data_IF_722944588209
#
_entry.id   IF_722944588209
#
_cell.length_a   1.000
_cell.length_b   1.000
_cell.length_c   1.000
_cell.angle_alpha   90.00
_cell.angle_beta   90.00
_cell.angle_gamma   90.00
#
_symmetry.space_group_name_H-M   'P 1'
#
loop_
_entity.id
_entity.type
_entity.pdbx_description
1 polymer ?
#
# COMPACT_ATOMS: atom_id res chain seq x y z
N UNK A 1 12.10 -10.70 6.66
CA UNK A 1 11.41 -9.93 5.52
C UNK A 1 10.41 -8.89 5.40
N UNK A 2 10.71 -7.70 5.34
CA UNK A 2 9.36 -6.85 5.35
C UNK A 2 7.69 -7.79 4.81
N UNK A 3 6.72 -7.16 5.34
CA UNK A 3 5.38 -7.12 4.87
C UNK A 3 5.38 -6.58 3.20
N UNK A 4 6.17 -5.70 2.95
CA UNK A 4 6.29 -5.58 1.66
C UNK A 4 6.88 -6.28 0.40
N UNK A 5 8.32 -6.85 0.83
CA UNK A 5 8.95 -7.70 0.37
C UNK A 5 8.13 -9.22 -0.08
N UNK A 6 7.13 -9.52 1.46
CA UNK A 6 6.96 -10.49 1.67
C UNK A 6 5.70 -10.74 0.17
N UNK A 7 4.65 -9.58 -0.24
CA UNK A 7 3.92 -9.06 -1.21
C UNK A 7 4.26 -9.69 -2.44
N UNK A 8 5.30 -8.78 -3.27
CA UNK A 8 5.90 -8.89 -4.64
C UNK A 8 6.32 -10.66 -4.44
N UNK A 9 7.25 -11.14 -3.87
CA UNK A 9 7.40 -12.42 -4.09
C UNK A 9 6.44 -13.57 -3.92
N UNK A 10 5.19 -13.01 -2.95
CA UNK A 10 3.81 -14.01 -3.46
C UNK A 10 3.34 -13.72 -4.71
N UNK A 11 3.10 -12.53 -5.17
CA UNK A 11 2.52 -12.28 -6.55
C UNK A 11 3.25 -12.80 -7.37
N UNK A 12 4.87 -12.72 -7.34
CA UNK A 12 5.37 -12.61 -8.69
C UNK A 12 5.65 -11.80 -9.42
N UNK A 13 5.58 -10.47 -8.62
CA UNK A 13 5.54 -9.05 -9.64
C UNK A 13 6.79 -8.71 -9.83
N UNK A 14 7.18 -8.16 -10.59
CA UNK A 14 8.56 -7.38 -11.20
C UNK A 14 8.24 -6.14 -10.47
N UNK A 15 7.40 -5.36 -10.16
CA UNK A 15 7.53 -3.93 -9.20
C UNK A 15 6.45 -4.09 -8.12
N UNK A 16 7.09 -3.37 -7.40
CA UNK A 16 6.38 -3.07 -5.84
C UNK A 16 5.13 -2.16 -6.70
N UNK A 17 3.75 -2.85 -6.76
CA UNK A 17 2.41 -1.94 -6.99
C UNK A 17 2.05 -0.69 -6.17
N UNK A 18 2.28 -1.32 -4.55
CA UNK A 18 1.93 -1.01 -3.11
C UNK A 18 2.95 0.47 -2.95
N UNK A 19 4.22 -0.01 -3.35
CA UNK A 19 4.74 1.33 -3.21
C UNK A 19 5.06 2.57 -4.14
N UNK A 20 4.94 2.08 -5.45
CA UNK A 20 4.67 2.61 -6.54
C UNK A 20 2.83 3.39 -6.16
N UNK A 21 1.88 3.45 -6.00
CA UNK A 21 0.76 3.51 -5.35
C UNK A 21 0.97 4.72 -3.85
N UNK A 22 2.20 4.20 -3.22
CA UNK A 22 2.20 5.17 -1.97
C UNK A 22 3.28 6.13 -2.27
N UNK A 23 4.01 6.04 -2.73
CA UNK A 23 4.83 7.20 -3.59
C UNK A 23 3.47 8.44 -4.48
N UNK A 24 2.44 8.07 -5.32
CA UNK A 24 1.56 8.40 -6.14
C UNK A 24 0.93 9.71 -4.74
N UNK A 25 0.54 8.91 -3.77
CA UNK A 25 -0.22 9.74 -2.49
C UNK A 25 0.87 10.74 -2.19
N UNK A 26 1.98 10.22 -1.79
CA UNK A 26 2.79 11.29 -1.08
C UNK A 26 3.26 12.29 -1.74
N UNK A 27 3.78 12.21 -3.20
CA UNK A 27 4.30 13.02 -4.24
C UNK A 27 2.77 13.98 -4.34
N UNK A 28 1.45 14.05 -4.55
CA UNK A 28 0.28 14.09 -4.53
C UNK A 28 0.05 15.10 -3.38
N UNK A 29 0.87 14.86 -1.84
CA UNK A 29 0.56 15.61 -1.03
C UNK A 29 -1.08 14.82 -0.34
N UNK A 30 -1.17 13.81 -0.61
CA UNK A 30 -2.74 13.57 -0.48
C UNK A 30 -2.81 12.14 0.83
N UNK A 31 -2.86 12.81 1.96
CA UNK A 31 -3.07 11.98 2.85
C UNK A 31 -3.74 11.05 3.43
N UNK A 32 -3.00 9.58 3.75
CA UNK A 32 -3.60 8.52 3.88
C UNK A 32 -3.26 7.95 4.93
N UNK A 33 -3.91 6.26 5.17
CA UNK A 33 -3.88 5.54 6.51
C UNK A 33 -3.85 3.83 5.79
N UNK A 34 -3.01 3.21 6.10
CA UNK A 34 -2.68 1.91 5.26
C UNK A 34 -3.46 1.24 6.54
N UNK A 35 -4.53 0.45 5.96
CA UNK A 35 -5.42 -0.02 7.18
C UNK A 35 -5.16 -1.82 7.01
N UNK A 36 -5.94 -2.76 7.42
CA UNK A 36 -6.00 -3.82 7.15
C UNK A 36 -5.04 -5.28 7.44
N UNK A 37 -5.10 -6.10 6.55
CA UNK A 37 -3.96 -7.25 6.75
C UNK A 37 -2.19 -6.30 6.69
N UNK A 38 -2.31 -5.52 5.85
CA UNK A 38 -1.18 -4.87 5.43
C UNK A 38 -0.74 -4.35 6.47
N UNK A 39 -1.15 -3.56 7.18
CA UNK A 39 -1.42 -2.57 8.13
C UNK A 39 -0.88 -3.40 9.55
N UNK A 40 -1.36 -4.52 9.83
CA UNK A 40 -1.02 -5.56 10.80
C UNK A 40 0.47 -5.84 10.39
N UNK A 41 0.57 -6.54 9.38
CA UNK A 41 2.18 -7.26 9.30
C UNK A 41 2.86 -5.77 9.22
N UNK A 42 3.03 -4.85 9.75
CA UNK A 42 3.82 -3.86 10.40
C UNK A 42 4.36 -3.87 11.14
N UNK A 43 3.77 -4.73 12.21
CA UNK A 43 3.98 -4.71 14.02
C UNK A 43 3.76 -6.84 14.17
N UNK A 44 4.08 -6.95 13.27
CA UNK A 44 3.40 -8.72 13.59
C UNK A 44 4.91 -9.58 12.71
N UNK A 45 4.94 -10.87 12.79
CA UNK A 45 5.67 -12.01 11.48
C UNK A 45 4.73 -12.13 10.48
N UNK A 46 5.24 -11.15 9.10
CA UNK A 46 4.57 -11.08 7.85
C UNK A 46 3.35 -12.35 7.39
N UNK A 47 2.12 -11.94 7.60
CA UNK A 47 1.72 -13.37 6.92
C UNK A 47 0.69 -12.76 5.71
N UNK A 48 0.32 -13.90 4.60
CA UNK A 48 0.11 -13.02 3.42
C UNK A 48 -1.68 -12.59 3.39
N UNK A 49 -1.63 -11.50 2.65
CA UNK A 49 -3.13 -10.96 2.51
C UNK A 49 -3.04 -10.60 1.10
N UNK A 50 -4.25 -10.72 0.75
CA UNK A 50 -4.83 -11.12 -0.74
C UNK A 50 -4.97 -9.45 -1.97
N UNK A 51 -5.27 -8.70 -0.47
CA UNK A 51 -5.78 -7.05 -0.85
C UNK A 51 -4.45 -6.11 -0.20
N UNK A 52 -4.65 -5.15 -0.63
CA UNK A 52 -4.68 -3.85 -0.08
C UNK A 52 -5.54 -3.11 0.25
N UNK A 53 -5.60 -2.47 1.53
CA UNK A 53 -6.73 -1.52 2.46
C UNK A 53 -5.91 -0.01 2.94
N UNK A 54 -6.66 0.72 2.21
CA UNK A 54 -6.12 2.01 2.35
C UNK A 54 -7.42 3.10 2.53
N UNK A 55 -7.22 4.33 3.58
CA UNK A 55 -8.11 4.99 3.64
C UNK A 55 -7.85 6.64 3.15
N UNK A 56 -8.07 7.61 2.46
CA UNK A 56 -7.76 8.28 1.39
C UNK A 56 -8.25 9.85 1.85
N UNK A 57 -7.59 10.66 1.71
CA UNK A 57 -8.59 12.12 2.16
C UNK A 57 -9.24 12.34 0.96
N UNK A 58 -10.91 12.56 1.74
CA UNK A 58 -11.74 12.54 0.15
C UNK A 58 -11.77 13.80 -0.84
N UNK A 59 -11.14 15.10 0.15
CA UNK A 59 -11.32 16.12 -0.73
C UNK A 59 -10.49 15.85 -1.45
N UNK A 60 -9.28 15.12 -1.88
CA UNK A 60 -8.34 14.67 -2.90
C UNK A 60 -8.45 13.88 -4.12
N UNK A 61 -9.00 13.14 -3.65
CA UNK A 61 -9.44 11.97 -4.48
C UNK A 61 -9.71 12.12 -5.43
N UNK A 62 -10.17 13.02 -6.19
CA UNK A 62 -10.24 14.09 -7.46
C UNK A 62 -8.61 14.06 -8.18
N UNK A 63 -7.94 14.44 -7.45
CA UNK A 63 -5.98 14.75 -7.82
C UNK A 63 -5.79 13.40 -7.90
N UNK A 64 -6.30 12.32 -7.29
CA UNK A 64 -6.15 11.03 -8.09
C UNK A 64 -6.25 10.63 -9.74
N UNK A 65 -5.74 11.40 -10.80
CA UNK A 65 -5.88 11.11 -12.07
C UNK A 65 -4.42 10.72 -12.24
N UNK A 66 -4.60 9.86 -13.44
CA UNK A 66 -3.71 8.98 -14.24
C UNK A 66 -3.89 9.43 -15.75
#
# INVERSE_FOLDING_TARGET
MKGREFYNRVTNSSTDIIEEFLNLLNEEQIDYVVIGGMAVNAYCEPMVTLDFDCVIEMARVEDLRR
#
